data_IF_979607133260
#
_entry.id   IF_979607133260
#
_cell.length_a   1.000
_cell.length_b   1.000
_cell.length_c   1.000
_cell.angle_alpha   90.00
_cell.angle_beta   90.00
_cell.angle_gamma   90.00
#
_symmetry.space_group_name_H-M   'P 1'
#
loop_
_entity.id
_entity.type
_entity.pdbx_description
1 polymer ?
#
# COMPACT_ATOMS: atom_id res chain seq x y z
N UNK A 1 -9.99 7.73 -14.62
CA UNK A 1 -9.01 7.51 -13.70
C UNK A 1 -9.20 5.47 -13.58
N UNK A 2 -8.70 4.94 -14.47
CA UNK A 2 -9.30 3.55 -14.39
C UNK A 2 -8.34 2.24 -13.17
N UNK A 3 -8.27 3.58 -11.78
CA UNK A 3 -7.37 2.61 -10.91
C UNK A 3 -7.81 2.61 -9.39
N UNK A 4 -8.59 1.16 -9.56
CA UNK A 4 -9.06 0.81 -8.63
C UNK A 4 -8.77 1.01 -6.64
N UNK A 5 -9.34 1.41 -6.08
CA UNK A 5 -8.75 2.41 -4.95
C UNK A 5 -9.91 1.74 -3.68
N UNK A 6 -9.09 1.10 -2.20
CA UNK A 6 -9.27 0.19 -1.64
C UNK A 6 -9.39 1.52 0.01
N UNK A 7 -10.84 1.92 -0.09
CA UNK A 7 -11.11 2.84 1.70
C UNK A 7 -11.20 2.29 2.50
N UNK A 8 -11.06 2.61 3.58
CA UNK A 8 -11.67 2.07 4.99
C UNK A 8 -12.08 3.65 5.55
N UNK A 9 -11.35 3.98 6.76
CA UNK A 9 -11.77 5.11 6.93
C UNK A 9 -10.54 6.55 5.97
N UNK A 10 -9.72 6.24 6.11
CA UNK A 10 -9.25 6.77 4.52
C UNK A 10 -8.64 6.16 3.66
N UNK A 11 -7.95 6.68 2.50
CA UNK A 11 -7.26 5.35 1.15
C UNK A 11 -6.32 4.51 2.01
N UNK A 12 -6.27 3.28 2.05
CA UNK A 12 -5.61 2.42 2.34
C UNK A 12 -4.71 2.16 1.42
N UNK A 13 -5.25 1.48 0.17
CA UNK A 13 -4.25 1.28 -1.01
C UNK A 13 -4.87 1.85 -1.91
N UNK A 14 -4.08 2.16 -3.55
CA UNK A 14 -4.59 2.31 -4.82
C UNK A 14 -3.67 1.35 -5.52
N UNK A 15 -4.05 0.71 -6.58
CA UNK A 15 -3.71 -0.51 -7.65
C UNK A 15 -3.25 0.17 -8.95
N UNK A 16 -2.36 1.05 -9.47
CA UNK A 16 -1.79 1.33 -10.73
C UNK A 16 -1.23 0.34 -11.64
N UNK A 17 -1.84 0.38 -12.93
CA UNK A 17 -1.44 -0.52 -14.05
C UNK A 17 0.22 0.28 -14.91
N UNK A 18 0.90 -0.18 -14.82
CA UNK A 18 2.30 0.59 -15.43
C UNK A 18 2.96 -0.24 -16.87
N UNK A 19 3.52 0.19 -17.44
CA UNK A 19 4.07 -0.81 -18.39
C UNK A 19 4.73 -1.88 -18.78
N UNK A 20 5.52 -1.93 -17.13
CA UNK A 20 6.21 -3.21 -17.14
C UNK A 20 5.85 -4.08 -15.52
N UNK A 21 5.01 -2.98 -15.01
CA UNK A 21 4.48 -3.59 -13.38
C UNK A 21 3.25 -3.08 -12.97
N UNK A 22 2.59 -4.00 -12.00
CA UNK A 22 1.51 -3.49 -11.50
C UNK A 22 2.00 -2.42 -9.87
N UNK A 23 1.79 -1.23 -9.97
CA UNK A 23 2.31 -0.60 -8.36
C UNK A 23 1.07 -1.01 -7.50
N UNK A 24 1.21 -1.32 -6.38
CA UNK A 24 0.44 -1.01 -5.08
C UNK A 24 0.98 0.08 -4.51
N UNK A 25 -0.06 1.33 -4.33
CA UNK A 25 0.42 2.38 -3.65
C UNK A 25 -0.06 2.35 -2.20
N UNK A 26 0.49 1.98 -1.02
CA UNK A 26 0.19 2.08 -0.15
C UNK A 26 -0.31 3.88 0.70
N UNK A 27 -1.28 4.19 1.10
CA UNK A 27 -0.92 5.45 2.01
C UNK A 27 -0.59 5.43 3.45
N UNK A 28 -0.22 6.68 3.62
CA UNK A 28 0.61 6.15 4.95
C UNK A 28 2.05 5.11 4.60
N UNK A 29 2.27 4.77 3.47
CA UNK A 29 3.14 3.89 3.62
C UNK A 29 4.64 4.30 4.52
N UNK A 30 4.99 5.29 4.76
CA UNK A 30 5.98 5.67 5.83
C UNK A 30 5.91 5.21 7.44
N UNK A 31 4.57 4.88 7.44
CA UNK A 31 4.23 3.95 9.15
C UNK A 31 3.84 3.20 9.34
N UNK A 32 4.19 2.16 8.15
CA UNK A 32 4.02 1.19 7.91
C UNK A 32 5.67 0.05 8.43
N UNK A 33 5.67 -0.95 8.79
CA UNK A 33 6.56 -1.94 9.46
C UNK A 33 6.84 -2.93 8.02
N UNK A 34 7.98 -2.47 7.36
CA UNK A 34 8.79 -3.34 6.49
C UNK A 34 9.49 -4.02 6.50
N UNK A 35 9.54 -5.18 7.49
CA UNK A 35 11.24 -6.18 7.66
C UNK A 35 11.71 -6.70 6.40
N UNK A 36 10.71 -7.28 5.50
CA UNK A 36 11.33 -7.21 4.54
C UNK A 36 11.84 -6.33 3.09
N UNK A 37 11.52 -5.41 3.39
CA UNK A 37 11.86 -4.19 2.70
C UNK A 37 11.52 -4.45 1.18
N UNK A 38 10.30 -5.19 0.99
CA UNK A 38 9.07 -4.76 -0.06
C UNK A 38 8.65 -3.16 -0.74
N UNK A 39 8.87 -2.14 0.56
CA UNK A 39 8.25 -0.85 0.33
C UNK A 39 9.01 0.01 -0.46
N UNK A 40 8.82 0.52 -1.66
CA UNK A 40 9.50 1.37 -2.15
C UNK A 40 9.27 2.87 -1.85
N UNK A 41 10.27 4.11 -2.62
CA UNK A 41 10.12 5.53 -3.05
C UNK A 41 10.67 6.01 -1.85
N UNK A 42 10.87 7.60 -1.70
CA UNK A 42 11.03 8.29 -1.09
C UNK A 42 10.38 9.47 -0.89
N UNK A 43 9.04 9.43 -1.04
CA UNK A 43 7.86 10.47 -0.94
C UNK A 43 7.92 11.10 0.85
N UNK A 44 7.01 11.84 1.09
CA UNK A 44 7.23 12.22 2.54
C UNK A 44 6.06 10.99 3.32
N UNK A 45 5.39 10.80 2.37
CA UNK A 45 4.06 10.10 3.47
C UNK A 45 3.90 8.50 2.26
N UNK A 46 4.14 8.54 1.10
CA UNK A 46 3.87 7.49 0.20
C UNK A 46 4.58 5.97 0.11
N UNK A 47 4.33 5.51 -0.02
CA UNK A 47 5.19 3.98 -0.41
C UNK A 47 4.43 3.20 -1.26
N UNK A 48 5.33 2.86 -1.70
CA UNK A 48 4.47 1.67 -3.20
C UNK A 48 5.49 0.03 -3.17
N UNK A 49 4.98 -0.81 -3.37
CA UNK A 49 5.21 -2.35 -4.35
C UNK A 49 4.94 -2.58 -5.22
N UNK A 50 6.34 -2.46 -6.13
CA UNK A 50 5.92 -2.93 -7.72
C UNK A 50 5.68 -4.70 -8.10
N UNK A 51 4.62 -4.61 -8.50
CA UNK A 51 4.33 -6.16 -8.79
C UNK A 51 5.06 -6.41 -10.17
N UNK A 52 5.92 -7.13 -10.35
CA UNK A 52 6.26 -7.80 -11.88
C UNK A 52 5.70 -8.93 -11.83
N UNK A 53 5.35 -10.05 -10.92
CA UNK A 53 4.77 -11.14 -11.65
C UNK A 53 3.64 -11.78 -10.65
N UNK A 54 2.64 -12.32 -10.89
CA UNK A 54 1.42 -13.26 -9.91
C UNK A 54 2.18 -13.71 -8.44
N UNK A 55 3.04 -13.99 -8.81
CA UNK A 55 3.97 -14.47 -7.17
C UNK A 55 3.84 -13.56 -6.57
N UNK A 56 4.79 -12.15 -7.24
CA UNK A 56 4.65 -11.17 -5.97
C UNK A 56 3.35 -10.81 -5.46
N UNK A 57 2.47 -10.64 -5.71
CA UNK A 57 1.04 -10.68 -5.03
C UNK A 57 0.27 -11.61 -4.38
N UNK A 58 1.03 -12.61 -4.72
CA UNK A 58 0.54 -14.03 -3.55
C UNK A 58 1.55 -13.73 -2.32
N UNK A 59 2.98 -13.23 -2.02
CA UNK A 59 3.84 -13.15 -1.24
C UNK A 59 3.25 -12.64 0.33
N UNK A 60 3.14 -13.75 1.41
CA UNK A 60 2.85 -13.64 2.39
C UNK A 60 3.17 -12.26 2.93
N UNK A 61 4.45 -11.43 2.63
CA UNK A 61 4.87 -10.30 3.06
C UNK A 61 4.01 -9.13 2.17
N UNK A 62 3.79 -9.49 1.21
CA UNK A 62 2.95 -7.94 0.79
C UNK A 62 1.70 -8.29 1.91
N UNK A 63 0.92 -9.28 1.62
CA UNK A 63 -0.17 -9.96 2.84
C UNK A 63 -0.11 -9.13 3.82
N UNK A 64 1.07 -9.22 4.37
CA UNK A 64 1.27 -8.74 5.98
C UNK A 64 0.97 -7.22 6.13
N UNK A 65 1.72 -6.58 5.03
CA UNK A 65 1.44 -4.84 4.28
C UNK A 65 0.33 -4.63 4.51
N UNK A 66 -0.63 -5.07 3.25
CA UNK A 66 -1.72 -4.52 3.13
C UNK A 66 -2.50 -4.79 4.49
N UNK A 67 -2.68 -5.82 5.63
CA UNK A 67 -3.03 -6.01 6.91
C UNK A 67 -2.90 -4.88 7.40
N UNK A 68 -1.67 -4.62 7.76
CA UNK A 68 -0.75 -3.46 8.35
C UNK A 68 -1.71 -2.13 7.75
N UNK A 69 -1.57 -2.32 6.68
CA UNK A 69 -2.21 -0.58 6.40
C UNK A 69 -3.58 -0.53 6.68
N UNK A 70 -4.35 -1.48 6.58
CA UNK A 70 -5.91 -1.59 7.25
C UNK A 70 -5.44 -1.29 8.62
N UNK A 71 -4.92 -1.98 9.67
CA UNK A 71 -4.41 -1.90 11.01
C UNK A 71 -4.27 0.05 11.25
N UNK A 72 -3.61 0.79 10.55
CA UNK A 72 -3.07 1.62 10.53
C UNK A 72 -4.28 3.04 10.87
N UNK A 73 -5.36 2.51 8.65
CA UNK A 73 -6.36 3.35 9.31
C UNK A 73 -7.55 3.08 10.00
N UNK A 74 -7.58 1.63 10.77
CA UNK A 74 -8.58 1.54 11.90
C UNK A 74 -8.17 1.95 12.78
N UNK A 75 -6.94 2.37 13.27
CA UNK A 75 -6.52 2.53 14.90
C UNK A 75 -6.51 4.07 14.92
N UNK A 76 -6.07 5.08 14.19
CA UNK A 76 -6.40 6.74 13.96
C UNK A 76 -8.07 6.82 14.18
N UNK A 77 -8.02 7.54 15.14
CA UNK A 77 -9.21 8.03 15.70
C UNK A 77 -9.58 9.26 14.65
N UNK A 78 -10.76 9.64 13.79
CA UNK A 78 -11.15 10.29 13.00
C UNK A 78 -10.60 12.02 12.87
N UNK A 79 -9.55 12.22 12.46
CA UNK A 79 -8.91 13.34 12.21
C UNK A 79 -9.67 14.23 11.47
N UNK A 80 -9.86 15.48 11.92
CA UNK A 80 -10.86 16.68 11.47
C UNK A 80 -10.48 16.61 10.09
N UNK A 81 -11.05 16.36 8.69
CA UNK A 81 -10.42 16.94 7.77
C UNK A 81 -10.52 18.78 7.14
#
# INVERSE_FOLDING_TARGET
WGTPWYIGQDLVVAVGAFGHHVGVEFWRGTSLRDPSHLLEGTGKNLRHVKLRTVADATNPEMRALVREAIRLDLVEEKRVR
#
